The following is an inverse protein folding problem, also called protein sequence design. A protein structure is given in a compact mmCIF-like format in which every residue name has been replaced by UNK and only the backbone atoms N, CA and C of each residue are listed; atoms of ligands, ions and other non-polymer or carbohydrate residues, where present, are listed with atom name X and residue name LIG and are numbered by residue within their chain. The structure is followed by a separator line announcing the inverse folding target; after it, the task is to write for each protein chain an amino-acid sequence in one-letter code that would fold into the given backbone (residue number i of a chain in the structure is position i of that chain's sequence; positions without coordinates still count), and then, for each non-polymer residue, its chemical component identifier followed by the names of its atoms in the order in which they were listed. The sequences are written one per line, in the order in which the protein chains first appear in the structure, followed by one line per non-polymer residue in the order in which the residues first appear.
data_IF_786572223166
#
_entry.id   IF_786572223166
#
_cell.length_a   1.000
_cell.length_b   1.000
_cell.length_c   1.000
_cell.angle_alpha   90.00
_cell.angle_beta   90.00
_cell.angle_gamma   90.00
#
_symmetry.space_group_name_H-M   'P 1'
#
loop_
_entity.id
_entity.type
_entity.pdbx_description
1 polymer ?
#
# COMPACT_ATOMS: atom_id res chain seq x y z
N UNK A 1 2.01 5.46 -19.15
CA UNK A 1 2.34 3.93 -18.47
C UNK A 1 1.68 2.96 -19.05
N UNK A 2 2.26 1.69 -19.31
CA UNK A 2 1.24 0.36 -19.62
C UNK A 2 1.17 -0.04 -18.84
N UNK A 3 -0.32 -0.48 -18.03
CA UNK A 3 -0.76 -1.14 -16.79
C UNK A 3 0.46 -2.56 -16.92
N UNK A 4 0.26 -3.05 -15.48
CA UNK A 4 1.17 -4.41 -15.07
C UNK A 4 -0.20 -5.62 -14.61
N UNK A 5 -0.83 -6.12 -16.19
CA UNK A 5 -2.23 -7.10 -16.02
C UNK A 5 -2.01 -7.74 -14.97
N UNK A 6 -0.49 -8.66 -14.61
CA UNK A 6 -0.65 -10.19 -13.74
C UNK A 6 -0.60 -9.66 -12.17
N UNK A 7 -0.12 -8.24 -12.18
CA UNK A 7 -0.02 -7.82 -10.66
C UNK A 7 -1.02 -7.18 -10.67
N UNK A 8 -1.83 -6.11 -10.83
CA UNK A 8 -3.14 -5.61 -11.16
C UNK A 8 -4.00 -6.90 -10.83
N UNK A 9 -4.00 -7.95 -11.32
CA UNK A 9 -5.01 -9.15 -10.80
C UNK A 9 -4.71 -9.97 -10.02
N UNK A 10 -3.71 -10.01 -9.83
CA UNK A 10 -2.99 -10.88 -7.98
C UNK A 10 -3.57 -9.88 -6.61
N UNK A 11 -3.22 -8.25 -7.32
CA UNK A 11 -3.76 -7.71 -6.09
C UNK A 11 -5.25 -7.30 -5.65
N UNK A 12 -6.08 -7.11 -7.15
CA UNK A 12 -7.28 -7.32 -6.95
C UNK A 12 -7.77 -8.80 -6.07
N UNK A 13 -7.51 -9.85 -6.76
CA UNK A 13 -8.07 -11.14 -6.01
C UNK A 13 -7.41 -11.08 -4.46
N UNK A 14 -6.17 -10.72 -3.87
CA UNK A 14 -5.53 -10.57 -2.79
C UNK A 14 -6.57 -9.92 -1.77
N UNK A 15 -6.92 -8.22 -2.50
CA UNK A 15 -7.91 -7.14 -1.70
C UNK A 15 -9.58 -7.87 -1.54
N UNK A 16 -9.95 -8.49 -2.70
CA UNK A 16 -10.97 -8.96 -2.47
C UNK A 16 -11.19 -10.08 -1.31
N UNK A 17 -10.06 -11.01 -0.87
CA UNK A 17 -10.26 -11.66 0.40
C UNK A 17 -9.94 -11.33 1.74
N UNK A 18 -8.57 -10.38 1.35
CA UNK A 18 -7.97 -9.93 2.64
C UNK A 18 -8.61 -8.59 2.96
N UNK A 19 -8.85 -7.53 2.09
CA UNK A 19 -9.11 -6.09 2.34
C UNK A 19 -9.96 -5.87 1.23
N UNK A 20 -11.07 -5.64 1.77
CA UNK A 20 -12.15 -5.64 0.49
C UNK A 20 -12.65 -4.12 -0.12
N UNK A 21 -11.79 -2.91 0.91
CA UNK A 21 -12.07 -1.24 0.56
C UNK A 21 -10.80 -0.95 -1.04
N UNK A 22 -9.67 -2.03 -0.83
CA UNK A 22 -9.06 -2.17 -1.99
C UNK A 22 -9.61 -2.71 -3.16
N UNK A 23 -10.35 -4.07 -3.32
CA UNK A 23 -10.93 -4.19 -4.33
C UNK A 23 -12.16 -3.18 -4.73
N UNK A 24 -12.87 -2.59 -3.84
CA UNK A 24 -13.67 -1.88 -4.23
C UNK A 24 -12.65 -0.66 -5.00
N UNK A 25 -12.15 -0.04 -4.40
CA UNK A 25 -11.35 1.06 -5.46
C UNK A 25 -10.75 1.13 -6.68
N UNK A 26 -10.88 -0.51 -7.43
CA UNK A 26 -10.29 -0.73 -8.11
C UNK A 26 -8.84 -0.64 -8.75
N UNK A 27 -7.74 -0.67 -7.85
CA UNK A 27 -6.04 -0.45 -8.29
C UNK A 27 -5.77 -0.88 -9.24
N UNK A 28 -4.97 -0.52 -9.61
CA UNK A 28 -4.10 -0.94 -10.89
C UNK A 28 -2.86 -0.76 -10.83
N UNK A 29 -1.98 -1.41 -11.11
CA UNK A 29 -0.37 -1.36 -10.64
C UNK A 29 -0.15 -0.78 -12.15
N UNK A 30 0.61 -0.04 -11.99
CA UNK A 30 1.16 0.73 -13.24
C UNK A 30 2.93 0.34 -13.12
N UNK A 31 3.71 0.42 -12.37
CA UNK A 31 4.87 -0.01 -12.20
C UNK A 31 4.93 -0.44 -10.86
N UNK A 32 6.07 -1.88 -10.31
CA UNK A 32 6.49 -2.21 -9.36
C UNK A 32 7.35 -2.92 -9.73
N UNK A 33 8.91 -2.44 -9.09
CA UNK A 33 9.79 -2.84 -9.05
C UNK A 33 10.66 -2.77 -7.75
N UNK A 34 11.80 -2.72 -7.57
CA UNK A 34 12.68 -2.84 -6.28
C UNK A 34 13.01 -1.20 -5.79
N UNK A 35 12.91 -0.65 -6.46
CA UNK A 35 12.49 0.76 -6.38
C UNK A 35 11.67 1.87 -5.69
N UNK A 36 10.44 1.19 -7.05
CA UNK A 36 9.43 2.18 -7.22
C UNK A 36 8.08 1.10 -7.24
N UNK A 37 6.88 1.94 -6.51
CA UNK A 37 5.32 1.57 -6.90
C UNK A 37 4.78 2.39 -7.60
N UNK A 38 4.10 2.68 -8.38
CA UNK A 38 2.84 3.28 -8.93
C UNK A 38 1.58 2.54 -8.65
N UNK A 39 0.30 3.29 -8.18
CA UNK A 39 -0.55 2.76 -8.15
C UNK A 39 -1.57 3.57 -8.87
N UNK A 40 -2.46 3.77 -9.57
CA UNK A 40 -3.89 4.19 -10.14
C UNK A 40 -4.89 3.73 -9.80
N UNK A 41 -5.60 4.56 -9.04
CA UNK A 41 -6.64 4.45 -9.04
C UNK A 41 -7.82 5.66 -9.45
N UNK A 42 -9.17 4.41 -10.30
CA UNK A 42 -10.03 5.55 -11.11
C UNK A 42 -10.56 5.90 -10.37
N UNK A 43 -10.94 7.64 -11.06
CA UNK A 43 -11.84 8.15 -10.59
C UNK A 43 -13.60 7.90 -11.25
N UNK A 44 -14.57 7.09 -10.44
CA UNK A 44 -15.49 6.77 -11.01
C UNK A 44 -16.43 7.33 -9.54
N UNK A 45 -17.62 6.63 -9.79
CA UNK A 45 -18.80 7.22 -8.80
C UNK A 45 -18.61 6.31 -7.98
N UNK A 46 -17.60 5.28 -7.58
CA UNK A 46 -16.93 4.44 -6.48
C UNK A 46 -15.94 5.24 -5.35
N UNK A 47 -15.19 6.01 -6.13
CA UNK A 47 -13.99 6.74 -5.52
C UNK A 47 -14.62 8.21 -5.90
N UNK A 48 -15.35 8.85 -6.24
CA UNK A 48 -15.99 10.30 -6.08
C UNK A 48 -16.35 10.75 -4.91
N UNK A 49 -16.57 12.03 -4.45
CA UNK A 49 -16.88 12.78 -3.12
C UNK A 49 -18.42 13.81 -3.93
N UNK A 50 -18.92 14.27 -3.24
CA UNK A 50 -20.03 15.01 -3.79
C UNK A 50 -19.52 16.03 -4.77
N UNK A 51 -18.52 16.38 -4.75
CA UNK A 51 -17.42 17.37 -5.59
C UNK A 51 -17.01 17.17 -6.10
N UNK A 52 -17.27 16.01 -7.32
CA UNK A 52 -16.94 15.12 -7.76
C UNK A 52 -15.03 15.14 -8.11
N UNK A 53 -14.79 15.14 -6.68
CA UNK A 53 -13.81 15.19 -7.15
C UNK A 53 -13.35 13.60 -6.09
N UNK A 54 -11.44 13.00 -5.86
CA UNK A 54 -11.32 11.51 -5.42
C UNK A 54 -12.05 11.89 -3.71
N UNK A 55 -12.51 10.90 -3.03
CA UNK A 55 -13.19 10.89 -2.08
C UNK A 55 -11.34 10.72 -0.81
N UNK A 56 -11.15 11.57 -0.13
CA UNK A 56 -10.56 11.72 1.06
C UNK A 56 -9.74 10.02 1.49
N UNK A 57 -10.78 9.31 1.94
CA UNK A 57 -10.65 8.08 2.74
C UNK A 57 -10.03 7.00 1.26
N UNK A 58 -10.56 7.67 -0.03
CA UNK A 58 -9.75 6.72 -1.35
C UNK A 58 -8.60 7.31 -1.47
N UNK A 59 -7.77 8.60 -0.99
CA UNK A 59 -6.72 9.04 -1.53
C UNK A 59 -5.47 8.53 -0.58
N UNK A 60 -6.66 7.74 0.65
CA UNK A 60 -5.29 7.08 1.64
C UNK A 60 -5.58 5.75 1.55
N UNK A 61 -6.53 5.11 1.35
CA UNK A 61 -6.60 3.67 0.95
C UNK A 61 -5.29 3.94 -0.67
N UNK A 62 -5.09 4.50 -1.54
CA UNK A 62 -4.09 4.60 -2.46
C UNK A 62 -2.97 4.64 -1.85
N UNK A 63 -2.69 5.59 -0.76
CA UNK A 63 -1.28 5.83 -0.26
C UNK A 63 -0.93 4.29 0.37
N UNK A 64 -1.47 3.87 0.84
CA UNK A 64 -1.62 2.57 2.16
C UNK A 64 -1.82 1.34 0.89
N UNK A 65 -1.96 1.54 -0.12
CA UNK A 65 -1.72 0.56 -1.69
C UNK A 65 -0.45 0.78 -1.70
N UNK A 66 -0.15 1.55 -2.22
CA UNK A 66 1.26 1.88 -3.05
C UNK A 66 2.74 1.66 -2.03
N UNK A 67 2.68 1.73 -0.53
CA UNK A 67 3.74 1.51 0.12
C UNK A 67 3.33 0.69 0.88
N UNK A 68 1.98 -0.10 0.96
CA UNK A 68 2.31 -1.48 1.44
C UNK A 68 2.12 -2.75 0.40
N UNK A 69 2.21 -2.17 -1.00
CA UNK A 69 2.51 -3.57 -2.12
C UNK A 69 3.77 -3.48 -2.29
N UNK A 70 4.67 -2.65 -2.05
CA UNK A 70 5.98 -2.44 -2.15
C UNK A 70 6.61 -3.58 -0.81
N UNK A 71 5.85 -3.35 0.68
CA UNK A 71 6.82 -4.17 1.45
C UNK A 71 6.33 -5.55 1.10
N UNK A 72 5.43 -5.90 1.25
CA UNK A 72 4.38 -6.89 0.59
C UNK A 72 5.19 -8.14 -0.34
N UNK A 73 5.83 -7.40 -1.50
CA UNK A 73 6.57 -7.59 -2.54
C UNK A 73 8.19 -8.36 -1.95
N UNK A 74 8.76 -7.71 -0.83
CA UNK A 74 9.64 -7.40 -0.40
C UNK A 74 9.63 -8.63 0.36
N UNK A 75 9.05 -8.69 1.32
CA UNK A 75 8.44 -9.83 2.37
C UNK A 75 8.25 -11.44 1.88
N UNK A 76 7.53 -11.08 0.56
CA UNK A 76 7.59 -12.49 -0.27
C UNK A 76 8.61 -13.15 -0.54
N UNK A 77 9.37 -12.16 -0.87
CA UNK A 77 10.68 -12.60 -1.16
C UNK A 77 11.58 -12.84 -0.44
N UNK A 78 11.51 -12.79 1.08
CA UNK A 78 13.10 -12.54 1.93
C UNK A 78 11.72 -13.31 3.12
N UNK A 79 11.19 -13.04 3.72
CA UNK A 79 10.71 -14.07 4.80
C UNK A 79 8.88 -13.78 4.83
N UNK A 80 8.25 -14.86 4.71
CA UNK A 80 6.71 -14.63 4.38
C UNK A 80 6.24 -14.95 6.22
N UNK A 81 7.11 -14.95 6.67
CA UNK A 81 6.23 -14.83 8.59
C UNK A 81 6.50 -13.44 8.92
N UNK A 82 6.97 -12.63 7.57
CA UNK A 82 7.09 -11.01 8.78
C UNK A 82 5.35 -10.52 8.00
N UNK A 83 4.58 -9.63 9.27
CA UNK A 83 3.56 -9.42 8.74
C UNK A 83 3.65 -7.98 9.13
N UNK A 84 2.73 -7.48 8.38
CA UNK A 84 3.00 -6.25 7.55
C UNK A 84 1.90 -5.26 8.56
N UNK A 85 2.19 -3.97 9.44
CA UNK A 85 0.74 -3.07 9.95
C UNK A 85 1.54 -1.62 9.60
N UNK A 86 0.28 -0.34 9.58
CA UNK A 86 0.47 0.78 10.00
C UNK A 86 0.51 1.08 10.56
N UNK A 87 1.45 2.49 11.51
CA UNK A 87 1.23 2.88 12.53
C UNK A 87 0.44 3.99 12.75
N UNK A 88 0.99 4.67 11.80
CA UNK A 88 0.34 5.94 11.20
C UNK A 88 0.02 6.45 9.97
N UNK A 89 -0.68 7.65 9.72
CA UNK A 89 -0.42 8.44 8.38
C UNK A 89 -0.76 9.67 8.48
N UNK A 90 -0.03 10.25 8.31
CA UNK A 90 -0.01 11.75 7.09
C UNK A 90 -0.84 11.99 6.16
N UNK A 91 -1.24 13.65 6.46
CA UNK A 91 -1.90 13.23 4.85
C UNK A 91 -1.68 15.05 4.59
N UNK A 92 -1.23 15.29 3.46
CA UNK A 92 -1.57 17.15 3.35
C UNK A 92 -2.02 17.20 1.98
N UNK A 93 -2.97 17.34 1.85
CA UNK A 93 -4.37 17.58 0.57
C UNK A 93 -3.77 19.02 -0.29
N UNK A 94 -3.31 19.18 -1.29
CA UNK A 94 -2.73 20.74 -1.97
C UNK A 94 -4.01 20.77 -2.92
N UNK A 95 -4.40 19.48 -3.83
CA UNK A 95 -5.32 20.55 -4.81
C UNK A 95 -6.46 19.20 -4.85
N UNK A 96 -7.55 19.43 -5.38
CA UNK A 96 -8.55 18.88 -6.06
C UNK A 96 -8.05 17.58 -6.95
N UNK A 97 -8.16 16.11 -6.26
CA UNK A 97 -8.07 15.18 -7.33
C UNK A 97 -8.88 14.79 -8.52
N UNK A 98 -9.77 15.70 -9.42
CA UNK A 98 -10.31 15.70 -10.47
C UNK A 98 -9.98 14.90 -11.74
N UNK A 99 -9.39 13.34 -11.51
CA UNK A 99 -8.98 12.88 -12.08
C UNK A 99 -8.53 11.51 -12.07
N UNK A 100 -8.23 10.97 -12.55
CA UNK A 100 -7.44 9.30 -12.10
C UNK A 100 -6.38 9.48 -11.65
N UNK A 101 -6.06 8.92 -10.06
CA UNK A 101 -4.76 9.83 -9.52
C UNK A 101 -3.87 8.67 -9.07
N UNK A 102 -2.86 8.96 -9.68
CA UNK A 102 -1.38 7.88 -9.46
C UNK A 102 -0.62 8.09 -7.99
N UNK A 103 -0.26 7.08 -7.62
CA UNK A 103 0.10 6.96 -5.98
C UNK A 103 1.38 6.37 -5.83
N UNK A 104 2.63 7.17 -5.91
CA UNK A 104 3.73 6.90 -6.44
C UNK A 104 4.49 6.97 -4.83
N UNK A 105 5.42 5.47 -4.63
CA UNK A 105 5.85 5.45 -3.51
C UNK A 105 7.57 4.78 -4.41
N UNK A 106 8.89 5.59 -3.50
CA UNK A 106 10.01 5.90 -4.22
C UNK A 106 10.69 5.03 -3.12
N UNK A 107 9.92 4.55 -1.60
CA UNK A 107 11.21 4.12 -0.60
C UNK A 107 11.97 2.65 -0.34
N UNK A 108 11.53 1.47 -1.74
CA UNK A 108 12.04 0.92 -1.90
C UNK A 108 12.91 0.08 -1.37
N UNK A 109 14.51 0.89 -1.55
CA UNK A 109 15.65 0.55 -0.63
C UNK A 109 15.27 0.59 0.56
N UNK A 110 14.78 1.98 1.08
CA UNK A 110 14.80 1.52 2.61
C UNK A 110 13.51 0.63 3.57
N UNK A 111 12.73 -0.01 2.64
CA UNK A 111 11.50 -0.87 2.97
C UNK A 111 12.41 -2.31 2.59
N UNK A 112 13.58 -2.33 1.76
CA UNK A 112 14.26 -3.57 1.64
C UNK A 112 15.27 -3.88 2.95
N UNK A 113 15.82 -2.62 2.86
CA UNK A 113 16.39 -2.84 4.58
C UNK A 113 16.18 -3.27 5.52
N UNK A 114 15.03 -2.45 5.91
CA UNK A 114 13.65 -3.01 7.37
C UNK A 114 13.34 -4.54 6.93
N UNK A 115 12.90 -5.04 5.61
CA UNK A 115 12.23 -5.83 5.73
C UNK A 115 13.70 -6.81 6.32
N UNK A 116 14.89 -6.74 5.37
CA UNK A 116 16.07 -7.65 6.30
C UNK A 116 16.34 -7.19 7.19
N UNK A 117 16.28 -6.69 7.84
CA UNK A 117 16.34 -6.03 9.34
C UNK A 117 15.67 -7.16 10.24
N UNK A 118 14.46 -6.84 9.66
CA UNK A 118 13.39 -7.76 10.82
C UNK A 118 13.71 -9.01 10.15
N UNK A 119 13.80 -9.79 9.63
CA UNK A 119 13.92 -10.81 9.02
C UNK A 119 15.38 -11.80 9.85
N UNK A 120 16.21 -10.79 10.01
CA UNK A 120 17.75 -11.15 10.75
C UNK A 120 17.52 -11.90 12.42
N UNK A 121 17.12 -10.00 12.88
CA UNK A 121 16.50 -9.62 14.02
C UNK A 121 15.73 -10.26 14.94
N UNK A 122 14.47 -10.61 14.02
CA UNK A 122 13.27 -11.06 15.13
C UNK A 122 12.79 -10.23 15.44
N UNK A 123 12.60 -8.80 15.48
CA UNK A 123 12.40 -7.76 16.00
C UNK A 123 11.44 -7.03 15.37
N UNK A 124 10.83 -5.98 16.11
CA UNK A 124 9.79 -5.28 15.44
C UNK A 124 10.99 -3.85 15.23
N UNK A 125 10.59 -3.66 13.79
CA UNK A 125 11.20 -2.80 13.16
C UNK A 125 9.87 -1.54 12.56
N UNK A 126 10.30 -0.28 12.48
CA UNK A 126 9.17 0.80 11.96
C UNK A 126 10.50 1.53 11.13
N UNK A 127 9.29 2.04 9.84
CA UNK A 127 9.72 2.67 8.69
C UNK A 127 8.74 3.93 8.30
N UNK A 128 9.50 5.38 8.23
CA UNK A 128 8.17 6.15 8.06
C UNK A 128 8.65 5.74 6.01
N UNK A 129 7.43 6.01 4.96
CA UNK A 129 7.48 5.85 4.05
C UNK A 129 6.39 7.11 3.36
N UNK A 130 6.57 7.30 2.29
CA UNK A 130 6.23 8.52 1.62
C UNK A 130 5.67 8.24 -0.09
N UNK A 131 4.53 8.84 -0.35
CA UNK A 131 3.94 8.46 -1.24
C UNK A 131 3.43 9.50 -1.89
N UNK A 132 3.55 9.78 -3.17
CA UNK A 132 2.95 11.27 -3.88
C UNK A 132 1.78 10.56 -4.50
N UNK A 133 0.43 12.02 -4.69
CA UNK A 133 -0.47 11.49 -5.34
C UNK A 133 -0.49 12.49 -6.52
N UNK A 134 -0.94 11.80 -7.70
CA UNK A 134 -0.91 13.25 -8.47
C UNK A 134 -2.45 12.67 -9.92
N UNK A 135 -2.71 13.69 -10.66
CA UNK A 135 -3.33 13.85 -11.50
C UNK A 135 -3.05 13.57 -12.86
N UNK A 136 -2.40 13.10 -13.36
CA UNK A 136 -1.32 12.78 -14.51
C UNK A 136 -2.52 13.58 -16.24
N UNK A 137 -3.81 12.84 -15.98
CA UNK A 137 -4.20 13.82 -17.86
C UNK A 137 -4.83 15.21 -17.21
N UNK A 138 -4.53 15.66 -15.77
CA UNK A 138 -4.94 17.08 -15.55
C UNK A 138 -3.82 18.05 -14.83
N UNK A 139 -3.20 17.55 -14.33
CA UNK A 139 -2.25 17.96 -13.77
C UNK A 139 -0.80 17.86 -14.09
N UNK A 140 -0.33 17.38 -14.90
CA UNK A 140 1.41 16.45 -14.87
C UNK A 140 1.56 15.89 -14.13
N UNK A 141 3.00 16.34 -13.77
CA UNK A 141 3.50 15.58 -12.06
C UNK A 141 3.31 16.76 -11.14
N UNK A 142 2.51 17.43 -11.15
CA UNK A 142 2.34 18.23 -9.57
C UNK A 142 1.31 17.26 -8.67
N UNK A 143 1.74 17.09 -7.50
CA UNK A 143 1.20 17.03 -6.60
C UNK A 143 -0.30 17.36 -5.81
N UNK A 144 -1.37 16.62 -6.27
CA UNK A 144 -2.58 16.91 -5.51
C UNK A 144 -2.20 16.44 -3.99
N UNK A 145 -1.79 15.38 -3.42
CA UNK A 145 -1.38 15.45 -2.13
C UNK A 145 0.28 14.42 -2.05
N UNK A 146 0.29 14.91 -0.28
CA UNK A 146 1.33 14.00 -0.07
C UNK A 146 1.28 13.41 0.87
N UNK A 147 1.83 12.10 1.20
CA UNK A 147 1.39 10.47 2.70
C UNK A 147 2.71 10.71 2.99
N UNK A 148 2.47 10.46 4.48
CA UNK A 148 3.45 9.66 5.02
C UNK A 148 3.04 8.67 6.10
N UNK A 149 2.84 7.60 5.64
CA UNK A 149 3.10 6.57 6.27
C UNK A 149 3.71 5.56 7.02
N UNK A 150 4.13 5.23 8.50
CA UNK A 150 4.70 4.03 9.29
C UNK A 150 4.57 2.92 9.12
N UNK A 151 5.40 2.33 8.10
CA UNK A 151 5.31 0.95 7.91
C UNK A 151 5.65 0.31 9.59
N UNK A 152 5.04 -0.54 10.12
CA UNK A 152 5.49 -1.28 11.41
C UNK A 152 5.48 -3.04 10.77
N UNK A 153 6.91 -3.68 10.41
CA UNK A 153 7.12 -5.15 10.76
C UNK A 153 7.32 -5.74 11.93
N UNK A 154 6.31 -7.03 11.58
CA UNK A 154 7.20 -8.10 13.17
C UNK A 154 7.12 -9.35 12.79
N UNK A 155 7.94 -10.19 12.69
CA UNK A 155 8.24 -11.36 12.67
C UNK A 155 7.07 -12.43 13.87
N UNK A 156 5.95 -13.23 12.86
CA UNK A 156 5.17 -13.61 13.48
C UNK A 156 5.68 -15.13 13.94
N UNK A 157 6.14 -14.93 15.60
CA UNK A 157 6.40 -16.39 16.10
C UNK A 157 5.18 -17.34 16.24
N UNK A 158 5.72 -18.25 15.56
CA UNK A 158 4.78 -19.15 15.37
C UNK A 158 4.16 -19.57 16.57
N UNK A 159 2.84 -19.73 17.30
CA UNK A 159 2.20 -20.09 18.45
C UNK A 159 2.26 -21.11 18.72
N UNK A 160 3.18 -21.44 19.11
CA UNK A 160 2.75 -23.23 19.99
C UNK A 160 1.61 -23.39 20.60
N UNK A 161 1.25 -24.34 20.04
CA UNK A 161 0.02 -25.29 19.81
C UNK A 161 -0.58 -25.24 21.68
N UNK A 162 -1.37 -24.28 21.53
CA UNK A 162 -2.76 -24.24 22.39
C UNK A 162 -3.67 -24.95 22.45
N UNK A 163 -3.08 -27.00 22.27
CA UNK A 163 -4.13 -27.97 22.56
C UNK A 163 -3.41 -29.26 23.54
N UNK A 164 -4.44 -28.11 24.40
CA UNK A 164 -4.21 -29.19 25.93
C UNK A 164 -5.05 -28.43 27.09
N UNK A 165 -6.17 -28.38 26.97
CA UNK A 165 -7.28 -28.00 28.13
C UNK A 165 -8.53 -28.46 27.71
N UNK A 166 -9.24 -29.49 26.79
CA UNK A 166 -10.47 -29.59 26.86
C UNK A 166 -10.58 -30.87 26.90
N UNK A 167 -10.52 -31.54 28.37
CA UNK A 167 -10.72 -33.18 28.85
C UNK A 167 -11.33 -33.29 30.46
N UNK A 168 -11.90 -32.48 30.53
CA UNK A 168 -12.55 -33.39 32.17
C UNK A 168 -14.29 -32.55 32.26
#
# INVERSE_FOLDING_TARGET
MKRLWRETVSVRLWALRQVRVLWFVQPSVLELNDQRCVIRIPLTWRTRNHLHSMYVGVLAVGADCAGGLMAMRRIGQRDERIRLSFKDLRAEFLKRAEGDVHFTCEDGAAIAALVDEVATSGERGNLPVRVVATVPARLGDEAVARFELTLSLKTSTASGSDRSSRSA
#
